data_IF_163130106865
#
_entry.id   IF_163130106865
#
_cell.length_a   1.000
_cell.length_b   1.000
_cell.length_c   1.000
_cell.angle_alpha   90.00
_cell.angle_beta   90.00
_cell.angle_gamma   90.00
#
_symmetry.space_group_name_H-M   'P 1'
#
loop_
_entity.id
_entity.type
_entity.pdbx_description
1 polymer ?
#
# COMPACT_ATOMS: atom_id res chain seq x y z
N UNK A 1 -12.10 -11.55 -12.82
CA UNK A 1 -13.99 -11.07 -13.23
C UNK A 1 -15.26 -11.71 -12.90
N UNK A 2 -14.75 -13.13 -12.51
CA UNK A 2 -15.88 -13.79 -12.24
C UNK A 2 -15.94 -13.92 -10.83
N UNK A 3 -15.23 -13.64 -9.95
CA UNK A 3 -15.32 -13.44 -8.15
C UNK A 3 -16.04 -12.09 -8.44
N UNK A 4 -15.99 -11.33 -9.27
CA UNK A 4 -16.31 -10.20 -9.11
C UNK A 4 -18.23 -10.42 -9.37
N UNK A 5 -18.59 -10.38 -10.26
CA UNK A 5 -19.55 -11.31 -10.35
C UNK A 5 -21.07 -11.88 -9.40
N UNK A 6 -19.81 -13.18 -8.85
CA UNK A 6 -20.36 -13.87 -7.82
C UNK A 6 -20.51 -13.16 -6.61
N UNK A 7 -19.80 -12.48 -6.11
CA UNK A 7 -20.14 -11.11 -5.25
C UNK A 7 -21.06 -10.02 -5.33
N UNK A 8 -20.91 -9.77 -6.38
CA UNK A 8 -22.04 -8.35 -6.59
C UNK A 8 -23.64 -9.53 -6.81
N UNK A 9 -23.67 -10.81 -6.74
CA UNK A 9 -25.06 -11.50 -6.57
C UNK A 9 -25.16 -11.83 -5.36
N UNK A 10 -24.19 -12.49 -4.54
CA UNK A 10 -24.64 -12.45 -3.28
C UNK A 10 -24.61 -11.58 -2.30
N UNK A 11 -23.79 -10.87 -2.72
CA UNK A 11 -24.06 -9.43 -1.10
C UNK A 11 -24.78 -7.82 -2.00
N UNK A 12 -24.92 -7.67 -3.03
CA UNK A 12 -25.49 -6.74 -3.40
C UNK A 12 -24.80 -5.52 -3.79
N UNK A 13 -23.58 -5.61 -3.31
CA UNK A 13 -22.36 -4.65 -2.45
C UNK A 13 -21.08 -4.44 -3.93
N UNK A 14 -20.85 -3.67 -4.25
CA UNK A 14 -19.84 -3.10 -5.54
C UNK A 14 -18.42 -3.66 -4.87
N UNK A 15 -17.73 -4.65 -5.49
CA UNK A 15 -16.41 -4.68 -4.84
C UNK A 15 -15.49 -3.53 -5.15
N UNK A 16 -14.69 -3.20 -3.91
CA UNK A 16 -13.77 -1.48 -4.33
C UNK A 16 -12.48 -2.17 -4.89
N UNK A 17 -12.28 -2.27 -6.20
CA UNK A 17 -11.07 -2.81 -6.69
C UNK A 17 -9.72 -1.84 -6.57
N UNK A 18 -8.79 -2.22 -5.78
CA UNK A 18 -7.85 -1.19 -5.87
C UNK A 18 -6.72 -2.62 -5.92
N UNK A 19 -5.64 -1.05 -7.42
CA UNK A 19 -4.45 -1.54 -7.54
C UNK A 19 -3.17 -1.30 -7.41
N UNK A 20 -2.18 -1.37 -6.23
CA UNK A 20 -1.18 -1.01 -5.54
C UNK A 20 -0.07 -1.46 -6.78
N UNK A 21 0.68 0.30 -7.04
CA UNK A 21 1.58 0.10 -7.56
C UNK A 21 3.26 0.09 -7.47
N UNK A 22 3.75 -0.95 -6.75
CA UNK A 22 5.01 -1.13 -6.52
C UNK A 22 6.10 -0.56 -7.31
N UNK A 23 7.24 0.36 -6.49
CA UNK A 23 8.02 0.71 -7.18
C UNK A 23 9.64 -0.05 -6.93
N UNK A 24 9.86 0.14 -8.21
CA UNK A 24 11.33 -0.64 -8.81
C UNK A 24 12.55 0.62 -9.10
N UNK A 25 13.12 0.24 -8.52
CA UNK A 25 14.44 1.29 -8.04
C UNK A 25 15.15 1.70 -9.97
N UNK A 26 14.65 1.25 -11.27
CA UNK A 26 15.25 1.38 -12.19
C UNK A 26 14.76 1.40 -13.45
N UNK A 27 12.90 1.39 -13.22
CA UNK A 27 12.27 1.59 -14.91
C UNK A 27 12.79 2.83 -15.23
N UNK A 28 13.02 3.12 -16.34
CA UNK A 28 13.26 4.28 -17.21
C UNK A 28 12.39 5.39 -16.81
N UNK A 29 12.55 6.63 -16.67
CA UNK A 29 11.16 7.45 -16.23
C UNK A 29 10.36 7.55 -17.62
N UNK A 30 10.61 7.10 -18.79
CA UNK A 30 9.20 6.87 -20.02
C UNK A 30 8.82 5.90 -19.99
N UNK A 31 9.45 4.52 -18.89
CA UNK A 31 8.80 3.45 -19.13
C UNK A 31 7.81 3.45 -18.12
N UNK A 32 8.21 4.32 -17.19
CA UNK A 32 7.07 4.29 -16.12
C UNK A 32 6.01 5.14 -16.51
N UNK A 33 6.21 6.52 -17.35
CA UNK A 33 4.96 7.67 -17.40
C UNK A 33 4.12 6.65 -18.44
N UNK A 34 5.04 5.87 -19.29
CA UNK A 34 3.66 5.13 -20.41
C UNK A 34 3.30 4.06 -19.33
N UNK A 35 3.70 2.81 -18.86
CA UNK A 35 2.90 2.13 -17.95
C UNK A 35 1.77 3.04 -16.94
N UNK A 36 2.00 4.30 -16.40
CA UNK A 36 0.91 5.18 -15.59
C UNK A 36 0.16 5.55 -16.51
N UNK A 37 0.16 5.89 -17.99
CA UNK A 37 -1.20 6.40 -18.76
C UNK A 37 -1.38 4.99 -19.03
N UNK A 38 -0.91 4.34 -19.40
CA UNK A 38 -1.84 2.44 -19.59
C UNK A 38 -2.68 2.38 -18.67
N UNK A 39 -2.12 1.90 -17.15
CA UNK A 39 -2.63 1.99 -16.48
C UNK A 39 -3.82 2.90 -15.91
N UNK A 40 -3.64 4.11 -15.98
CA UNK A 40 -5.13 5.25 -16.02
C UNK A 40 -5.83 5.35 -17.23
N UNK A 41 -5.26 4.57 -18.47
CA UNK A 41 -7.08 3.95 -19.12
C UNK A 41 -7.22 3.21 -18.76
N UNK A 42 -6.89 1.76 -18.45
CA UNK A 42 -7.34 0.58 -17.99
C UNK A 42 -8.19 0.75 -16.31
N UNK A 43 -7.85 1.65 -15.56
CA UNK A 43 -8.68 2.09 -14.54
C UNK A 43 -10.20 2.80 -14.65
N UNK A 44 -9.92 3.26 -15.64
CA UNK A 44 -11.70 3.94 -16.43
C UNK A 44 -12.28 2.69 -17.03
N UNK A 45 -11.64 1.79 -17.69
CA UNK A 45 -12.87 0.72 -18.38
C UNK A 45 -12.90 -0.17 -17.40
N UNK A 46 -11.67 -0.70 -16.60
CA UNK A 46 -12.32 -1.83 -15.84
C UNK A 46 -12.57 -1.61 -14.54
N UNK A 47 -12.90 -0.55 -13.83
CA UNK A 47 -13.37 0.42 -12.27
C UNK A 47 -12.49 -0.16 -11.22
N UNK A 48 -11.77 0.06 -11.74
CA UNK A 48 -10.48 0.00 -10.44
C UNK A 48 -9.90 1.08 -9.91
N UNK A 49 -8.92 1.36 -9.24
CA UNK A 49 -8.69 2.51 -8.53
C UNK A 49 -6.82 1.89 -8.51
N UNK A 50 -5.83 3.05 -8.41
CA UNK A 50 -5.03 2.94 -8.70
C UNK A 50 -4.28 3.85 -7.09
N UNK A 51 -3.78 3.16 -6.71
CA UNK A 51 -2.89 3.27 -5.12
C UNK A 51 -1.36 3.54 -4.98
N UNK A 52 -0.79 4.18 -4.12
CA UNK A 52 0.87 4.02 -4.12
C UNK A 52 1.42 2.88 -3.50
N UNK A 53 2.06 1.87 -4.55
CA UNK A 53 2.50 0.65 -3.53
C UNK A 53 3.50 0.95 -2.77
N UNK A 54 4.60 -0.20 -2.58
CA UNK A 54 5.77 -0.49 -1.72
C UNK A 54 6.81 0.35 -2.69
N UNK A 55 8.16 0.14 -2.17
CA UNK A 55 9.66 0.55 -2.68
C UNK A 55 10.04 -1.08 -2.11
N UNK A 56 10.77 -1.67 -2.84
CA UNK A 56 11.48 -2.69 -3.03
C UNK A 56 12.43 -2.54 -1.39
N UNK A 57 12.86 -3.32 -0.41
CA UNK A 57 13.78 -2.84 0.63
C UNK A 57 13.77 -4.39 1.37
N UNK A 58 15.11 -4.11 2.11
CA UNK A 58 15.60 -5.58 2.67
C UNK A 58 15.25 -5.84 3.77
N UNK A 59 14.51 -4.48 4.07
CA UNK A 59 13.72 -4.94 5.97
C UNK A 59 13.24 -5.72 5.80
N UNK A 60 12.55 -5.61 5.05
CA UNK A 60 11.17 -7.24 4.77
C UNK A 60 11.55 -8.10 5.08
N UNK A 61 12.35 -8.64 4.24
CA UNK A 61 13.47 -10.43 4.51
C UNK A 61 14.22 -10.06 5.44
N UNK A 62 14.27 -9.17 6.03
CA UNK A 62 15.24 -9.29 7.68
C UNK A 62 13.93 -9.62 8.96
N UNK A 63 12.84 -9.10 8.37
CA UNK A 63 12.09 -9.12 9.45
C UNK A 63 11.01 -10.78 9.22
N UNK A 64 11.03 -11.32 7.66
CA UNK A 64 10.48 -12.41 7.88
C UNK A 64 10.36 -13.73 8.94
N UNK A 65 11.99 -13.75 8.93
CA UNK A 65 11.84 -14.88 9.87
C UNK A 65 11.35 -14.92 11.09
N UNK A 66 11.21 -13.80 12.05
CA UNK A 66 10.80 -13.54 13.25
C UNK A 66 9.26 -13.33 12.92
N UNK A 67 8.47 -13.36 11.81
CA UNK A 67 7.38 -13.25 11.58
C UNK A 67 6.84 -11.63 11.82
N UNK A 68 7.67 -10.77 12.16
CA UNK A 68 7.39 -9.56 12.48
C UNK A 68 6.88 -8.45 11.03
N UNK A 69 6.07 -7.33 11.27
CA UNK A 69 5.55 -6.16 10.42
C UNK A 69 5.74 -4.86 10.72
N UNK A 70 5.64 -4.25 9.92
CA UNK A 70 6.72 -2.63 10.12
C UNK A 70 5.76 -2.37 11.38
N UNK A 71 4.26 -2.62 11.37
CA UNK A 71 3.77 -2.22 12.55
C UNK A 71 4.18 -2.74 14.46
N UNK A 72 4.62 -3.59 13.88
CA UNK A 72 5.12 -4.24 15.32
C UNK A 72 6.45 -3.78 15.55
N UNK A 73 7.46 -2.98 15.13
CA UNK A 73 9.03 -2.35 15.40
C UNK A 73 8.43 -0.90 16.05
N UNK A 74 8.09 -1.16 17.29
CA UNK A 74 8.40 0.09 18.16
C UNK A 74 9.20 0.57 18.47
N UNK A 75 9.65 1.42 18.97
CA UNK A 75 11.09 2.31 19.55
C UNK A 75 11.66 1.30 20.73
N UNK A 76 10.74 0.71 21.49
CA UNK A 76 11.16 -0.04 22.48
C UNK A 76 11.62 -0.94 23.01
N UNK A 77 11.37 -1.98 21.33
CA UNK A 77 11.91 -3.54 20.94
C UNK A 77 12.37 -3.98 20.08
N UNK A 78 13.22 -3.02 19.61
CA UNK A 78 14.30 -3.14 18.43
C UNK A 78 15.85 -2.59 19.17
N UNK A 79 16.27 -3.80 19.36
CA UNK A 79 18.36 -3.81 19.41
C UNK A 79 18.79 -2.64 18.14
N UNK A 80 19.65 -2.66 17.67
CA UNK A 80 20.18 -0.89 17.66
C UNK A 80 19.11 -0.08 16.09
N UNK A 81 18.44 0.58 16.69
CA UNK A 81 18.32 1.78 15.77
C UNK A 81 17.75 1.06 14.38
N UNK A 82 16.41 2.06 14.75
CA UNK A 82 15.57 2.22 13.18
C UNK A 82 15.50 2.93 12.09
N UNK A 83 16.41 2.40 11.75
CA UNK A 83 17.05 2.65 10.00
C UNK A 83 15.70 3.37 9.14
N UNK A 84 16.41 4.10 8.48
CA UNK A 84 16.05 5.25 7.32
C UNK A 84 14.57 4.34 6.78
N UNK A 85 15.17 3.11 6.45
CA UNK A 85 14.62 2.37 5.08
C UNK A 85 13.09 1.89 6.08
N UNK A 86 12.82 1.59 7.75
CA UNK A 86 11.95 1.69 8.36
C UNK A 86 10.68 2.67 8.45
N UNK A 87 11.39 3.70 8.56
CA UNK A 87 10.59 5.12 8.86
C UNK A 87 10.14 5.16 7.27
N UNK A 88 10.68 5.01 6.18
CA UNK A 88 10.69 5.15 4.86
C UNK A 88 9.58 4.13 4.72
N UNK A 89 9.55 3.04 4.90
CA UNK A 89 8.27 2.00 4.84
C UNK A 89 6.99 2.12 6.00
N UNK A 90 7.30 2.47 6.70
CA UNK A 90 6.08 3.15 7.50
C UNK A 90 5.16 4.43 7.17
N UNK A 91 6.10 4.93 6.44
CA UNK A 91 4.96 6.09 5.85
C UNK A 91 4.18 5.89 4.50
N UNK A 92 5.38 4.60 3.55
CA UNK A 92 4.85 4.30 2.53
C UNK A 92 3.29 3.22 3.01
N UNK A 93 3.28 2.45 4.20
CA UNK A 93 2.26 1.71 5.10
C UNK A 93 0.90 2.48 5.13
N UNK A 94 1.41 3.97 6.00
CA UNK A 94 0.76 4.44 5.93
C UNK A 94 -0.42 5.30 5.11
N UNK A 95 0.43 5.83 4.07
CA UNK A 95 -0.25 6.31 3.25
C UNK A 95 -0.82 5.40 1.98
N UNK A 96 -0.20 3.65 2.03
CA UNK A 96 -1.68 2.52 1.83
C UNK A 96 -2.66 2.83 2.37
N UNK A 97 -2.79 2.59 3.68
CA UNK A 97 -3.87 2.49 4.61
C UNK A 97 -4.74 3.49 4.56
N UNK A 98 -3.94 4.90 4.57
CA UNK A 98 -5.16 6.05 4.62
C UNK A 98 -6.11 5.98 2.68
N UNK A 99 -5.34 5.25 2.33
CA UNK A 99 -5.58 5.00 0.64
C UNK A 99 -6.85 4.20 0.20
N UNK A 100 -6.55 3.03 1.41
CA UNK A 100 -7.77 1.65 1.41
C UNK A 100 -9.13 1.76 1.88
N UNK A 101 -9.22 3.28 2.95
CA UNK A 101 -10.90 3.73 3.22
C UNK A 101 -11.22 2.67 3.62
N UNK A 102 -10.89 2.03 4.63
CA UNK A 102 -11.34 0.66 5.38
C UNK A 102 -12.38 1.03 6.41
N UNK A 103 -13.41 0.97 6.22
CA UNK A 103 -14.12 0.77 7.37
C UNK A 103 -13.59 0.70 8.87
N UNK A 104 -14.10 1.37 9.50
CA UNK A 104 -13.39 1.25 11.07
C UNK A 104 -12.00 1.72 11.43
N UNK A 105 -11.27 1.92 10.45
CA UNK A 105 -9.72 2.31 10.36
C UNK A 105 -9.91 3.96 10.36
N UNK A 106 -10.39 4.93 11.19
CA UNK A 106 -10.35 6.06 11.37
C UNK A 106 -8.83 6.59 11.69
N UNK A 107 -7.81 6.48 10.62
CA UNK A 107 -6.83 7.15 11.24
C UNK A 107 -7.15 8.90 11.75
N UNK A 108 -7.36 8.50 13.28
CA UNK A 108 -6.73 9.58 14.01
C UNK A 108 -5.94 10.36 14.09
N UNK A 109 -5.94 11.79 13.09
CA UNK A 109 -4.80 12.44 13.07
C UNK A 109 -5.20 12.99 14.18
N UNK A 110 -3.82 12.15 15.30
CA UNK A 110 -3.63 13.03 16.73
C UNK A 110 -2.85 14.22 15.63
N UNK A 111 -3.41 14.83 15.60
CA UNK A 111 -3.44 16.29 16.12
C UNK A 111 -2.94 16.57 17.34
N UNK A 112 -2.26 16.47 17.76
CA UNK A 112 -1.51 16.94 19.21
C UNK A 112 -1.32 18.33 19.04
N UNK A 113 -2.13 19.04 19.44
CA UNK A 113 -1.97 20.70 19.05
C UNK A 113 -0.44 20.49 19.73
N UNK A 114 -0.16 22.26 19.48
CA UNK A 114 0.61 23.45 20.03
C UNK A 114 1.71 22.81 21.13
#
# INVERSE_FOLDING_TARGET
>A
WSCRKARAQADGSSIDWVVLRNRTSHIHAKNRQRLEEALNELSKRLGFRQVPGFSERVVYREMFPAGLTLLDLTEDETGPGLTMSHVAARAELAALLAALQLPGLALERTEKAI
#
